data_IF_924941907252
#
_entry.id   IF_924941907252
#
_cell.length_a   1.000
_cell.length_b   1.000
_cell.length_c   1.000
_cell.angle_alpha   90.00
_cell.angle_beta   90.00
_cell.angle_gamma   90.00
#
_symmetry.space_group_name_H-M   'P 1'
#
loop_
_entity.id
_entity.type
_entity.pdbx_description
1 polymer ?
#
# COMPACT_ATOMS: atom_id res chain seq x y z
N UNK A 1 4.73 -14.95 0.90
CA UNK A 1 5.17 -14.01 2.21
C UNK A 1 5.44 -13.01 2.14
N UNK A 2 5.17 -11.82 2.78
CA UNK A 2 5.14 -10.77 2.70
C UNK A 2 5.87 -9.71 3.61
N UNK A 3 7.63 -9.81 4.36
CA UNK A 3 7.99 -9.27 5.51
C UNK A 3 8.06 -7.53 5.71
N UNK A 4 7.46 -6.90 5.73
CA UNK A 4 7.79 -5.35 6.14
C UNK A 4 8.40 -5.17 7.56
N UNK A 5 9.37 -4.78 7.49
CA UNK A 5 9.88 -4.44 9.25
C UNK A 5 9.82 -2.64 9.24
N UNK A 6 9.34 -1.89 10.48
CA UNK A 6 9.30 -0.91 10.81
C UNK A 6 9.81 -0.24 11.96
N UNK A 7 10.95 0.37 12.42
CA UNK A 7 11.47 0.92 13.47
C UNK A 7 10.47 2.00 14.38
N UNK A 8 9.82 1.27 15.62
CA UNK A 8 9.17 2.45 16.43
C UNK A 8 9.49 3.34 16.90
N UNK A 9 8.80 4.46 16.91
CA UNK A 9 8.95 6.09 17.15
C UNK A 9 7.69 6.52 17.56
N UNK A 10 8.00 7.51 18.67
CA UNK A 10 6.43 8.16 18.75
C UNK A 10 6.49 9.73 18.40
N UNK A 11 6.63 9.80 17.13
CA UNK A 11 6.81 11.22 16.83
C UNK A 11 5.85 11.37 14.78
N UNK A 12 5.34 12.41 15.02
CA UNK A 12 4.49 12.44 13.72
C UNK A 12 5.63 13.07 12.76
N UNK A 13 6.56 12.67 12.21
CA UNK A 13 7.25 13.48 11.29
C UNK A 13 7.30 12.73 9.43
N UNK A 14 7.90 13.67 8.41
CA UNK A 14 8.32 13.05 7.39
C UNK A 14 9.13 12.02 7.20
N UNK A 15 8.99 10.82 6.99
CA UNK A 15 9.89 9.40 6.78
C UNK A 15 9.90 9.31 5.33
N UNK A 16 11.11 9.04 4.71
CA UNK A 16 11.02 8.07 3.53
C UNK A 16 10.93 6.70 4.04
N UNK A 17 9.98 5.82 4.03
CA UNK A 17 9.69 4.34 4.76
C UNK A 17 10.25 3.67 3.31
N UNK A 18 10.83 3.12 3.50
CA UNK A 18 11.12 1.83 2.17
C UNK A 18 10.48 -0.10 2.32
N UNK A 19 9.52 0.54 1.13
CA UNK A 19 8.79 -1.00 0.95
C UNK A 19 9.72 -1.99 0.38
N UNK A 20 9.58 -3.18 1.00
CA UNK A 20 10.57 -4.20 0.16
C UNK A 20 9.48 -5.32 -0.52
N UNK A 21 9.52 -5.58 -1.44
CA UNK A 21 8.70 -6.98 -1.50
C UNK A 21 10.02 -8.40 -1.84
N UNK A 22 10.44 -9.17 -1.15
CA UNK A 22 10.90 -10.44 -0.62
C UNK A 22 10.41 -11.82 -1.78
N UNK A 23 11.03 -12.57 -1.83
CA UNK A 23 11.25 -13.95 -2.45
C UNK A 23 10.67 -14.58 -0.84
N UNK A 24 9.79 -15.28 -1.18
CA UNK A 24 8.88 -15.91 0.53
C UNK A 24 9.91 -17.19 0.34
N UNK A 25 10.61 -17.95 -0.62
CA UNK A 25 11.29 -19.26 -0.72
C UNK A 25 12.79 -18.88 -0.26
N UNK A 26 13.61 -18.16 -0.72
CA UNK A 26 15.02 -17.26 -1.20
C UNK A 26 14.81 -16.22 -0.21
N UNK A 27 14.37 -15.74 0.38
CA UNK A 27 14.24 -14.62 1.51
C UNK A 27 14.99 -13.15 0.35
N UNK A 28 15.78 -13.50 -0.71
CA UNK A 28 16.11 -12.64 -1.84
C UNK A 28 15.38 -11.10 -2.00
N UNK A 29 15.39 -9.90 -1.55
CA UNK A 29 14.69 -9.09 -2.33
C UNK A 29 14.80 -8.86 -3.88
N UNK A 30 13.43 -8.58 -4.03
CA UNK A 30 13.12 -8.83 -5.91
C UNK A 30 13.11 -7.24 -5.84
N UNK A 31 12.47 -6.16 -5.30
CA UNK A 31 12.35 -4.95 -5.25
C UNK A 31 12.41 -4.24 -4.26
N UNK A 32 12.96 -3.12 -4.11
CA UNK A 32 12.64 -1.85 -2.96
C UNK A 32 12.20 -0.58 -3.58
N UNK A 33 10.95 -0.22 -2.89
CA UNK A 33 10.66 1.48 -3.19
C UNK A 33 11.29 2.33 -1.66
N UNK A 34 11.51 3.55 -1.97
CA UNK A 34 11.38 4.27 -0.69
C UNK A 34 10.54 4.99 -1.46
N UNK A 35 9.26 5.45 -0.18
CA UNK A 35 8.05 5.92 0.07
C UNK A 35 8.44 7.34 1.12
N UNK A 36 7.91 8.37 0.57
CA UNK A 36 7.98 9.31 1.20
C UNK A 36 6.55 9.61 1.59
N UNK A 37 6.32 9.23 3.01
CA UNK A 37 4.80 9.30 3.52
C UNK A 37 5.03 9.75 5.36
N UNK A 38 4.15 10.66 5.38
CA UNK A 38 3.69 10.73 6.51
C UNK A 38 3.70 9.79 7.65
N UNK A 39 4.18 9.14 8.55
CA UNK A 39 3.97 8.23 9.31
C UNK A 39 3.57 8.54 10.66
N UNK A 40 2.32 8.29 10.90
CA UNK A 40 1.73 8.25 12.63
C UNK A 40 1.75 6.68 13.39
N UNK A 41 2.32 6.83 14.44
CA UNK A 41 2.65 5.81 15.02
C UNK A 41 0.36 4.93 14.95
N UNK A 42 0.77 3.60 15.22
CA UNK A 42 0.10 2.35 15.17
C UNK A 42 -0.50 2.40 13.59
N UNK A 43 -0.56 3.48 12.98
CA UNK A 43 -1.20 3.02 11.32
C UNK A 43 -0.56 2.58 10.65
N UNK A 44 -0.59 1.37 10.30
CA UNK A 44 0.19 0.40 8.96
C UNK A 44 0.07 0.92 8.24
N UNK A 45 0.46 1.00 6.94
CA UNK A 45 0.34 1.19 5.35
C UNK A 45 -0.01 0.01 5.14
N UNK A 46 -1.53 -0.25 4.73
CA UNK A 46 -1.73 -1.87 3.97
C UNK A 46 -1.62 -2.05 2.63
N UNK A 47 -0.42 -3.19 2.00
CA UNK A 47 -0.44 -3.33 1.11
C UNK A 47 -1.30 -4.44 0.32
N UNK A 48 -1.90 -4.24 -0.71
CA UNK A 48 -2.48 -5.24 -1.14
C UNK A 48 -2.03 -5.76 -2.56
N UNK A 49 -1.85 -7.13 -3.05
CA UNK A 49 -1.52 -7.58 -4.05
C UNK A 49 -2.31 -7.42 -5.02
N UNK A 50 -2.05 -7.13 -6.16
CA UNK A 50 -3.49 -7.03 -7.33
C UNK A 50 -2.74 -8.19 -8.34
N UNK A 51 -3.71 -8.13 -9.66
CA UNK A 51 -3.17 -9.05 -10.62
C UNK A 51 -1.89 -8.80 -11.10
N UNK A 52 -1.29 -10.19 -11.63
CA UNK A 52 -0.15 -9.31 -12.84
C UNK A 52 1.13 -8.81 -11.70
N UNK A 53 1.12 -9.34 -10.45
CA UNK A 53 1.91 -8.76 -9.57
C UNK A 53 2.74 -7.89 -9.26
N UNK A 54 1.43 -6.85 -9.50
CA UNK A 54 1.58 -5.14 -9.23
C UNK A 54 0.48 -5.19 -7.12
N UNK A 55 0.86 -4.08 -7.00
CA UNK A 55 0.43 -3.65 -5.73
C UNK A 55 0.14 -2.46 -5.41
N UNK A 56 -0.80 -2.48 -4.76
CA UNK A 56 -1.52 -1.22 -4.10
C UNK A 56 -1.31 -0.58 -2.91
N UNK A 57 -0.74 0.49 -2.33
CA UNK A 57 -0.62 0.69 -0.77
C UNK A 57 -1.40 1.85 -0.70
N UNK A 58 -1.77 1.85 0.84
CA UNK A 58 -2.39 2.74 1.10
C UNK A 58 -1.79 3.64 2.17
N UNK A 59 -2.00 5.07 1.94
CA UNK A 59 -1.15 6.08 2.86
C UNK A 59 -2.48 6.28 3.08
N UNK A 60 -2.59 6.17 4.66
CA UNK A 60 -3.80 6.83 4.96
C UNK A 60 -4.05 8.18 5.77
N UNK A 61 -2.58 8.22 5.95
CA UNK A 61 -2.51 10.00 6.25
C UNK A 61 -2.90 10.98 5.33
N UNK A 62 -2.39 10.86 3.72
CA UNK A 62 -2.43 11.67 3.28
C UNK A 62 -4.23 11.01 2.15
N UNK A 63 -4.52 9.90 3.30
CA UNK A 63 -5.89 9.05 2.05
C UNK A 63 -5.33 9.17 0.66
N UNK A 64 -4.19 8.18 0.43
CA UNK A 64 -3.66 8.38 -1.03
C UNK A 64 -3.62 6.56 -1.47
N UNK A 65 -3.48 6.43 -2.81
CA UNK A 65 -3.55 4.93 -3.26
C UNK A 65 -2.31 5.17 -3.72
N UNK A 66 -1.46 4.44 -3.65
CA UNK A 66 -0.13 4.34 -4.34
C UNK A 66 -0.25 2.95 -5.08
N UNK A 67 -0.13 3.16 -6.29
CA UNK A 67 -0.12 1.91 -7.62
C UNK A 67 0.79 1.37 -7.87
N UNK A 68 1.75 0.36 -7.51
CA UNK A 68 3.00 0.00 -7.66
C UNK A 68 3.18 -1.23 -8.48
N UNK A 69 4.24 -0.69 -9.65
CA UNK A 69 3.85 -2.45 -10.67
C UNK A 69 4.81 -3.30 -10.20
N UNK A 70 4.99 -3.89 -11.02
CA UNK A 70 5.86 -5.51 -10.87
C UNK A 70 7.37 -5.81 -10.78
N UNK A 71 7.90 -3.95 -11.10
CA UNK A 71 9.31 -3.67 -10.92
C UNK A 71 9.41 -3.07 -10.08
N UNK A 72 8.60 -2.74 -8.84
CA UNK A 72 8.71 -1.59 -7.79
C UNK A 72 8.56 -0.25 -7.73
N UNK A 73 8.41 -0.26 -9.20
CA UNK A 73 7.91 1.21 -9.84
C UNK A 73 6.17 1.78 -8.73
N UNK A 74 6.52 3.44 -8.59
CA UNK A 74 5.52 3.93 -8.63
C UNK A 74 4.64 4.01 -10.22
N UNK A 75 3.25 3.56 -10.39
CA UNK A 75 2.95 4.00 -11.57
C UNK A 75 2.04 5.09 -11.66
N UNK A 76 0.89 4.94 -10.73
CA UNK A 76 0.07 6.28 -10.02
C UNK A 76 0.25 6.17 -8.73
N UNK A 77 -0.06 7.94 -8.42
CA UNK A 77 -0.45 8.06 -6.97
C UNK A 77 -1.84 8.85 -6.89
N UNK A 78 -3.08 8.48 -6.27
CA UNK A 78 -4.41 8.98 -6.80
C UNK A 78 -5.39 9.68 -4.95
N UNK A 79 -5.15 10.68 -4.81
CA UNK A 79 -6.38 10.91 -3.50
C UNK A 79 -7.62 10.05 -3.24
N UNK A 80 -7.89 9.99 -2.55
CA UNK A 80 -9.59 9.02 -2.31
C UNK A 80 -9.59 10.03 -0.83
N UNK A 81 -11.01 9.87 -1.24
CA UNK A 81 -12.39 10.53 -0.09
C UNK A 81 -13.51 9.58 -0.29
N UNK A 82 -13.64 9.35 0.98
CA UNK A 82 -13.58 9.91 2.51
C UNK A 82 -12.10 8.87 2.32
N UNK A 83 -11.38 9.15 3.72
CA UNK A 83 -10.11 8.65 4.42
C UNK A 83 -10.18 7.10 4.54
N UNK A 84 -9.14 6.60 3.72
CA UNK A 84 -9.08 5.27 3.34
C UNK A 84 -8.34 4.69 5.10
N UNK A 85 -8.83 3.40 5.10
CA UNK A 85 -8.43 3.04 5.96
C UNK A 85 -7.67 1.58 5.47
N UNK A 86 -8.63 0.72 4.69
CA UNK A 86 -8.29 -0.48 4.22
C UNK A 86 -8.68 -0.61 2.57
N UNK A 87 -7.93 -1.53 1.98
CA UNK A 87 -8.47 -1.90 0.75
C UNK A 87 -7.57 -3.34 0.77
N UNK A 88 -8.53 -3.97 -0.33
CA UNK A 88 -8.42 -6.00 -0.67
C UNK A 88 -8.78 -5.70 -1.98
N UNK A 89 -8.00 -7.07 -2.67
CA UNK A 89 -8.88 -7.38 -3.84
C UNK A 89 -10.11 -8.48 -3.43
N UNK A 90 -11.25 -8.07 -3.81
CA UNK A 90 -12.24 -9.46 -3.38
C UNK A 90 -12.66 -9.61 -5.33
N UNK A 91 -12.28 -11.27 -5.49
CA UNK A 91 -12.89 -12.19 -6.43
C UNK A 91 -11.24 -11.80 -7.89
N UNK A 92 -11.71 -11.73 -9.14
CA UNK A 92 -10.62 -11.56 -9.63
C UNK A 92 -10.21 -9.37 -10.45
N UNK A 93 -11.30 -8.85 -9.97
CA UNK A 93 -11.35 -7.23 -10.24
C UNK A 93 -11.81 -6.40 -9.61
N UNK A 94 -12.38 -6.82 -8.60
CA UNK A 94 -13.07 -5.52 -7.54
C UNK A 94 -12.24 -5.33 -6.89
N UNK A 95 -11.61 -4.24 -6.41
CA UNK A 95 -11.08 -3.54 -5.31
C UNK A 95 -12.02 -2.83 -4.32
N UNK A 96 -12.52 -3.58 -3.09
CA UNK A 96 -13.00 -3.39 -2.12
C UNK A 96 -12.09 -2.43 -1.13
N UNK A 97 -12.89 -1.13 -0.75
CA UNK A 97 -12.24 -0.20 -0.24
C UNK A 97 -12.92 0.28 1.31
N UNK A 98 -11.93 0.30 2.35
CA UNK A 98 -13.14 0.49 3.54
C UNK A 98 -12.42 1.94 3.50
N UNK A 99 -13.33 2.98 4.00
CA UNK A 99 -12.80 4.09 4.07
C UNK A 99 -13.85 4.39 5.92
N UNK A 100 -13.62 5.74 5.89
CA UNK A 100 -14.40 6.16 7.29
C UNK A 100 -15.61 5.94 7.50
N UNK A 101 -16.37 6.23 6.51
CA UNK A 101 -17.98 6.47 6.20
C UNK A 101 -18.78 5.02 5.58
N UNK A 102 -18.00 4.22 4.82
CA UNK A 102 -18.71 3.48 3.60
C UNK A 102 -17.41 2.29 3.19
N UNK A 103 -18.00 1.48 2.61
CA UNK A 103 -17.38 0.17 1.66
C UNK A 103 -17.75 0.63 0.18
N UNK A 104 -16.59 1.03 -0.39
CA UNK A 104 -16.33 1.21 -1.92
C UNK A 104 -16.01 0.87 -2.97
N UNK A 105 -16.47 -0.27 -3.97
CA UNK A 105 -16.04 -1.16 -4.67
C UNK A 105 -15.71 -0.37 -6.15
N UNK A 106 -14.54 -0.78 -6.15
CA UNK A 106 -14.01 -0.23 -7.84
C UNK A 106 -13.75 -1.11 -8.93
N UNK A 107 -14.10 -1.28 -9.70
CA UNK A 107 -13.67 -2.31 -10.82
C UNK A 107 -11.96 -1.70 -11.55
N UNK A 108 -11.75 -3.21 -11.37
CA UNK A 108 -9.89 -2.21 -11.77
C UNK A 108 -9.98 -3.00 -13.21
N UNK A 109 -9.14 -2.16 -13.91
CA UNK A 109 -8.80 -2.27 -15.37
C UNK A 109 -7.81 -2.05 -15.26
N UNK A 110 -7.18 -3.41 -15.68
CA UNK A 110 -5.85 -3.67 -15.78
C UNK A 110 -4.98 -3.60 -17.21
#
# INVERSE_FOLDING_TARGET
ALLISYPFNKYIYNKTIRIEVRSSSTFDQLWSLPLNIIYEDGRINRICSLICDEWLVIDHKTSSLLHIGKDGKLKAKRSYEPTVHNAILFGSNILAIRTTTSLNFHRVQL
#
